data_IF_169324607022
#
_entry.id   IF_169324607022
#
_cell.length_a   1.000
_cell.length_b   1.000
_cell.length_c   1.000
_cell.angle_alpha   90.00
_cell.angle_beta   90.00
_cell.angle_gamma   90.00
#
_symmetry.space_group_name_H-M   'P 1'
#
loop_
_entity.id
_entity.type
_entity.pdbx_description
1 polymer ?
#
# COMPACT_ATOMS: atom_id res chain seq x y z
N UNK A 1 -5.88 2.59 27.31
CA UNK A 1 -4.94 2.06 26.41
C UNK A 1 -4.46 2.60 25.14
N UNK A 2 -2.95 2.37 24.43
CA UNK A 2 -2.87 3.44 23.59
C UNK A 2 -3.54 2.40 22.20
N UNK A 3 -4.72 2.55 21.63
CA UNK A 3 -5.10 2.05 20.54
C UNK A 3 -3.74 1.46 19.66
N UNK A 4 -4.10 0.26 19.05
CA UNK A 4 -3.33 -0.40 17.78
C UNK A 4 -4.06 -0.58 17.00
N UNK A 5 -3.92 -0.20 15.52
CA UNK A 5 -4.98 -0.55 14.69
C UNK A 5 -4.34 -1.39 13.50
N UNK A 6 -4.73 -2.31 12.97
CA UNK A 6 -3.80 -3.39 12.19
C UNK A 6 -4.77 -4.11 10.98
N UNK A 7 -4.01 -3.57 9.74
CA UNK A 7 -5.09 -3.78 8.59
C UNK A 7 -4.26 -4.06 7.06
N UNK A 8 -5.18 -4.97 6.75
CA UNK A 8 -4.57 -5.74 5.58
C UNK A 8 -4.98 -4.79 4.07
N UNK A 9 -4.17 -4.65 3.02
CA UNK A 9 -3.95 -3.89 2.09
C UNK A 9 -3.89 -4.71 0.90
N UNK A 10 -4.90 -5.19 0.12
CA UNK A 10 -4.17 -6.03 -1.01
C UNK A 10 -4.35 -5.47 -2.20
N UNK A 11 -3.18 -5.47 -2.89
CA UNK A 11 -2.83 -4.39 -3.86
C UNK A 11 -2.90 -5.36 -5.25
N UNK A 12 -3.57 -5.17 -6.15
CA UNK A 12 -3.52 -5.79 -7.69
C UNK A 12 -3.86 -5.23 -8.75
N UNK A 13 -3.17 -6.16 -9.74
CA UNK A 13 -3.82 -5.56 -11.11
C UNK A 13 -4.04 -6.42 -11.99
N UNK A 14 -5.18 -6.19 -12.98
CA UNK A 14 -5.57 -7.03 -14.32
C UNK A 14 -5.99 -6.23 -15.19
N UNK A 15 -5.42 -6.84 -16.18
CA UNK A 15 -5.41 -6.52 -17.47
C UNK A 15 -7.13 -6.50 -18.22
N UNK A 16 -7.44 -5.59 -18.76
CA UNK A 16 -8.68 -5.36 -19.40
C UNK A 16 -8.80 -4.99 -20.59
N UNK A 17 -8.32 -5.87 -21.49
CA UNK A 17 -8.74 -5.38 -23.49
C UNK A 17 -7.02 -4.50 -23.05
N UNK A 18 -7.06 -3.33 -23.58
CA UNK A 18 -6.29 -2.46 -23.85
C UNK A 18 -5.89 -1.35 -23.01
N UNK A 19 -6.83 -1.95 -21.32
CA UNK A 19 -6.43 -1.36 -20.10
C UNK A 19 -6.17 -1.84 -19.03
N UNK A 20 -5.49 -1.33 -17.87
CA UNK A 20 -5.32 -2.09 -16.76
C UNK A 20 -5.79 -1.71 -15.89
N UNK A 21 -7.02 -2.32 -15.55
CA UNK A 21 -7.25 -2.35 -13.83
C UNK A 21 -6.72 -2.18 -12.79
N UNK A 22 -6.24 -1.44 -11.81
CA UNK A 22 -5.33 -1.30 -10.70
C UNK A 22 -6.14 -1.15 -9.26
N UNK A 23 -5.94 -1.75 -8.53
CA UNK A 23 -6.81 -1.99 -7.35
C UNK A 23 -6.00 -1.81 -6.09
N UNK A 24 -6.17 -1.09 -5.14
CA UNK A 24 -5.41 -1.01 -4.00
C UNK A 24 -7.10 -0.91 -2.70
N UNK A 25 -7.14 -2.40 -2.06
CA UNK A 25 -8.09 -1.74 -1.35
C UNK A 25 -7.87 -2.36 0.51
N UNK A 26 -8.36 -1.83 1.29
CA UNK A 26 -8.37 -2.22 2.98
C UNK A 26 -9.41 -3.35 2.88
N UNK A 27 -8.49 -4.85 3.37
CA UNK A 27 -9.65 -5.88 4.06
C UNK A 27 -10.32 -5.29 5.26
N UNK A 28 -10.23 -4.12 5.77
CA UNK A 28 -11.36 -3.59 7.01
C UNK A 28 -11.97 -2.30 6.51
N UNK A 29 -11.74 -1.81 5.23
CA UNK A 29 -12.76 -0.86 5.29
C UNK A 29 -13.80 -0.25 6.13
N UNK A 30 -15.09 -1.05 6.08
CA UNK A 30 -15.74 -0.47 6.86
C UNK A 30 -15.81 -0.84 8.48
N UNK A 31 -15.08 -0.77 9.17
CA UNK A 31 -14.35 -1.28 10.33
C UNK A 31 -13.15 -0.29 10.91
N UNK A 32 -12.47 0.09 9.74
CA UNK A 32 -11.39 1.22 10.39
C UNK A 32 -11.82 2.40 11.33
N UNK A 33 -11.53 2.53 11.97
CA UNK A 33 -11.65 3.14 13.81
C UNK A 33 -11.41 4.90 12.59
N UNK A 34 -12.18 5.65 13.11
CA UNK A 34 -11.94 7.11 12.52
C UNK A 34 -10.61 7.60 12.99
N UNK A 35 -9.82 7.61 13.81
CA UNK A 35 -8.80 7.96 14.14
C UNK A 35 -7.13 7.87 13.18
N UNK A 36 -7.78 6.57 12.28
CA UNK A 36 -6.96 6.11 11.39
C UNK A 36 -7.25 5.98 9.89
N UNK A 37 -8.41 6.40 9.84
CA UNK A 37 -9.05 5.85 8.43
C UNK A 37 -8.83 7.29 7.50
N UNK A 38 -8.61 8.33 7.95
CA UNK A 38 -7.31 9.02 6.80
C UNK A 38 -6.21 9.02 6.33
N UNK A 39 -5.62 8.16 7.40
CA UNK A 39 -4.26 7.81 7.17
C UNK A 39 -3.91 6.24 6.45
N UNK A 40 -5.16 5.58 6.93
CA UNK A 40 -5.62 3.97 5.74
C UNK A 40 -5.48 4.59 4.49
N UNK A 41 -6.43 5.64 4.61
CA UNK A 41 -6.95 6.10 3.16
C UNK A 41 -5.60 6.94 2.10
N UNK A 42 -5.06 7.72 2.89
CA UNK A 42 -3.61 8.83 2.68
C UNK A 42 -2.76 7.04 2.42
N UNK A 43 -2.49 5.77 2.74
CA UNK A 43 -1.46 4.95 2.24
C UNK A 43 -1.99 4.14 0.70
N UNK A 44 -3.39 3.98 0.77
CA UNK A 44 -4.09 3.40 -0.14
C UNK A 44 -3.99 4.35 -1.55
N UNK A 45 -3.84 5.58 -1.22
CA UNK A 45 -3.56 6.63 -2.57
C UNK A 45 -2.56 6.64 -3.29
N UNK A 46 -1.61 6.60 -2.27
CA UNK A 46 0.26 6.56 -2.42
C UNK A 46 0.31 5.11 -3.14
N UNK A 47 0.20 3.81 -2.61
CA UNK A 47 0.31 2.52 -3.11
C UNK A 47 -0.49 2.22 -4.67
N UNK A 48 -0.99 3.16 -4.19
CA UNK A 48 -2.20 3.16 -5.76
C UNK A 48 -1.16 3.70 -7.21
N UNK A 49 -0.57 5.11 -6.74
CA UNK A 49 0.04 5.94 -7.37
C UNK A 49 1.60 5.14 -8.06
N UNK A 50 2.13 4.35 -6.73
CA UNK A 50 3.17 3.50 -7.35
C UNK A 50 2.69 2.67 -8.16
N UNK A 51 1.85 1.78 -7.36
CA UNK A 51 1.51 0.86 -8.94
C UNK A 51 1.32 1.04 -10.34
N UNK A 52 0.60 2.13 -10.37
CA UNK A 52 0.16 2.56 -11.55
C UNK A 52 1.36 3.16 -12.37
N UNK A 53 2.39 3.62 -11.45
CA UNK A 53 3.49 3.84 -12.33
C UNK A 53 4.94 3.09 -12.17
N UNK A 54 4.99 1.96 -11.56
CA UNK A 54 6.04 1.08 -12.07
C UNK A 54 5.62 -0.36 -11.91
N UNK A 55 3.98 -0.74 -12.83
CA UNK A 55 3.40 -1.69 -13.43
C UNK A 55 4.08 -2.40 -14.18
N UNK A 56 4.11 -1.41 -15.40
CA UNK A 56 4.68 -1.22 -17.01
C UNK A 56 6.65 -1.76 -16.54
N UNK A 57 7.22 -1.52 -15.78
CA UNK A 57 8.47 -1.91 -15.47
C UNK A 57 8.73 -3.22 -14.93
N UNK A 58 7.52 -3.31 -13.58
CA UNK A 58 8.19 -4.44 -13.00
C UNK A 58 7.40 -5.96 -13.91
N UNK A 59 6.28 -5.64 -14.96
CA UNK A 59 5.69 -6.41 -15.95
C UNK A 59 7.07 -7.02 -16.76
N UNK A 60 7.54 -5.86 -17.51
CA UNK A 60 8.90 -6.09 -18.30
C UNK A 60 10.24 -6.78 -17.73
N UNK A 61 10.31 -6.63 -16.31
CA UNK A 61 11.23 -7.35 -15.86
C UNK A 61 10.81 -8.84 -15.32
N UNK A 62 9.41 -9.15 -15.37
CA UNK A 62 8.97 -10.19 -14.36
C UNK A 62 7.36 -10.32 -14.91
N UNK A 63 7.37 -11.23 -16.81
CA UNK A 63 6.57 -11.53 -17.91
C UNK A 63 5.76 -12.02 -16.83
N UNK A 64 6.00 -12.95 -15.84
CA UNK A 64 5.26 -14.46 -15.19
C UNK A 64 4.77 -13.51 -14.71
N UNK A 65 4.16 -12.38 -13.90
CA UNK A 65 3.39 -11.32 -12.91
C UNK A 65 2.12 -10.85 -13.88
N UNK A 66 1.69 -10.69 -15.12
CA UNK A 66 1.00 -10.00 -16.31
C UNK A 66 -0.49 -10.65 -15.60
N UNK A 67 -0.44 -11.85 -15.51
CA UNK A 67 -1.81 -12.23 -15.41
C UNK A 67 -2.09 -12.85 -13.70
N UNK A 68 -1.07 -12.79 -12.65
CA UNK A 68 -0.84 -12.92 -11.47
C UNK A 68 -0.62 -11.86 -10.75
N UNK A 69 -0.99 -10.60 -10.95
CA UNK A 69 -0.55 -9.19 -10.48
C UNK A 69 -1.00 -9.05 -8.78
N UNK A 70 -1.11 -9.45 -7.87
CA UNK A 70 -1.57 -9.26 -7.02
C UNK A 70 -0.44 -9.47 -5.50
N UNK A 71 -0.56 -8.95 -4.80
CA UNK A 71 0.14 -8.84 -3.07
C UNK A 71 -0.15 -8.25 -2.07
N UNK A 72 -0.32 -8.65 -0.84
CA UNK A 72 -0.97 -7.90 0.64
C UNK A 72 0.00 -7.53 1.41
N UNK A 73 0.23 -6.46 1.73
CA UNK A 73 0.86 -5.95 2.79
C UNK A 73 0.02 -5.48 4.32
N UNK A 74 0.42 -6.15 5.26
CA UNK A 74 0.14 -5.59 6.86
C UNK A 74 0.73 -4.28 6.98
N UNK A 75 -0.72 -3.51 7.21
CA UNK A 75 0.05 -2.15 8.21
C UNK A 75 -0.56 -2.44 9.44
N UNK A 76 0.45 -1.48 9.87
CA UNK A 76 0.15 -1.55 11.67
C UNK A 76 -0.09 0.26 11.91
N UNK A 77 -0.37 0.50 12.45
CA UNK A 77 -0.92 2.21 13.56
C UNK A 77 -0.04 2.27 14.57
N UNK A 78 0.45 2.57 15.35
CA UNK A 78 0.87 2.67 16.90
C UNK A 78 0.91 3.90 17.14
N UNK A 79 0.53 4.69 17.85
CA UNK A 79 0.54 5.56 18.34
C UNK A 79 1.73 6.60 18.81
N UNK A 80 2.55 5.50 19.04
CA UNK A 80 4.03 5.82 19.72
C UNK A 80 4.92 5.67 18.70
N UNK A 81 4.92 4.51 17.42
CA UNK A 81 5.65 4.52 16.60
C UNK A 81 5.14 4.24 15.17
N UNK A 82 6.17 4.78 14.47
CA UNK A 82 5.33 4.88 12.76
C UNK A 82 4.36 3.90 12.06
N UNK A 83 4.22 4.19 11.39
CA UNK A 83 3.39 3.03 10.72
C UNK A 83 4.27 1.94 10.33
N UNK A 84 3.97 0.61 10.45
CA UNK A 84 5.05 -0.62 10.39
C UNK A 84 4.42 -1.66 9.21
N UNK A 85 5.23 -1.68 8.25
CA UNK A 85 4.51 -2.28 7.25
C UNK A 85 4.96 -3.56 6.65
N UNK A 86 4.31 -4.97 6.56
CA UNK A 86 5.27 -6.08 6.52
C UNK A 86 4.49 -6.61 4.98
N UNK A 87 5.32 -7.79 4.75
CA UNK A 87 4.74 -8.15 3.15
C UNK A 87 5.52 -9.76 3.04
N UNK A 88 5.15 -10.28 2.74
CA UNK A 88 5.71 -11.61 1.95
C UNK A 88 5.74 -11.43 0.48
N UNK A 89 6.58 -11.65 -0.02
CA UNK A 89 6.95 -12.06 -1.32
C UNK A 89 7.75 -10.77 -2.10
N UNK A 90 7.98 -10.91 -3.73
CA UNK A 90 8.55 -9.72 -4.18
C UNK A 90 8.10 -8.79 -3.93
N UNK A 91 6.63 -8.56 -4.74
CA UNK A 91 5.53 -7.48 -4.85
C UNK A 91 5.57 -6.74 -3.37
N UNK A 92 5.49 -7.39 -2.38
CA UNK A 92 4.90 -6.69 -0.96
C UNK A 92 6.25 -5.89 -0.93
N UNK A 93 7.54 -6.82 -0.71
CA UNK A 93 8.62 -6.10 -0.05
C UNK A 93 9.23 -4.72 -1.45
N UNK A 94 8.89 -4.97 -2.41
CA UNK A 94 9.15 -3.91 -3.66
C UNK A 94 7.77 -2.53 -3.28
N UNK A 95 7.21 -2.78 -2.91
CA UNK A 95 5.66 -1.80 -2.44
C UNK A 95 5.68 -1.27 -0.91
N UNK A 96 6.56 -2.20 -0.12
CA UNK A 96 6.54 -1.76 1.32
C UNK A 96 7.88 -0.80 1.18
N UNK A 97 8.98 -1.12 0.52
CA UNK A 97 10.12 -0.11 0.44
C UNK A 97 9.55 1.24 -0.28
N UNK A 98 9.05 0.95 -1.73
CA UNK A 98 8.55 1.95 -2.35
C UNK A 98 7.90 3.28 -1.39
N UNK A 99 6.80 2.78 -0.42
CA UNK A 99 5.88 3.61 0.27
C UNK A 99 6.81 4.04 1.70
N UNK A 100 8.34 3.38 2.04
CA UNK A 100 9.15 4.08 3.34
C UNK A 100 10.02 4.68 2.40
N UNK A 101 10.19 4.61 0.79
CA UNK A 101 10.61 5.45 0.54
C UNK A 101 9.82 7.36 0.46
N UNK A 102 8.91 6.89 -0.39
CA UNK A 102 8.18 8.24 -0.59
C UNK A 102 7.87 9.07 1.05
N UNK A 103 7.99 8.25 2.12
CA UNK A 103 7.88 9.02 3.27
C UNK A 103 9.16 9.53 3.66
N UNK A 104 10.32 8.77 3.25
CA UNK A 104 11.86 9.68 3.75
C UNK A 104 11.97 11.10 2.93
N UNK A 105 10.70 10.93 1.78
CA UNK A 105 11.49 11.93 0.50
C UNK A 105 10.26 13.13 0.63
N UNK A 106 8.96 12.83 1.33
CA UNK A 106 7.58 13.61 1.59
C UNK A 106 7.82 13.78 3.08
N UNK A 107 8.68 14.45 3.88
CA UNK A 107 7.97 14.53 5.59
C UNK A 107 6.71 15.30 6.11
N UNK A 108 5.75 16.04 4.97
CA UNK A 108 4.87 16.59 5.22
C UNK A 108 3.70 15.39 5.20
N UNK A 109 3.69 14.87 3.78
CA UNK A 109 3.27 13.47 4.34
C UNK A 109 3.04 12.81 5.45
N UNK A 110 4.47 12.52 5.65
CA UNK A 110 5.04 11.70 6.92
C UNK A 110 4.20 12.07 7.93
N UNK A 111 4.48 13.33 8.54
CA UNK A 111 4.03 14.51 9.16
C UNK A 111 1.91 13.92 9.53
N UNK A 112 1.72 13.82 8.32
CA UNK A 112 0.43 14.02 8.47
C UNK A 112 -0.38 12.17 8.74
N UNK A 113 0.54 11.22 8.17
CA UNK A 113 0.07 9.98 9.27
C UNK A 113 0.73 9.87 10.33
N UNK A 114 1.26 10.90 11.48
CA UNK A 114 1.56 10.75 12.55
C UNK A 114 0.93 11.79 13.13
N UNK A 115 -0.07 12.40 12.84
CA UNK A 115 -0.84 13.49 13.66
C UNK A 115 -2.22 12.88 13.81
#
# INVERSE_FOLDING_TARGET
>A
MTEMYQTTITISAVPEGDNINFSVTDENDAKTPEFVGSQVTGVMMLLTRILSKSYIGIIQEKPELENEFSTQLLLTFKPEQPLSIEGSGILAVYFAKALEAYYSDDPEFFAFLNS
#
